data_IF_635673457387
#
_entry.id   IF_635673457387
#
_cell.length_a   1.000
_cell.length_b   1.000
_cell.length_c   1.000
_cell.angle_alpha   90.00
_cell.angle_beta   90.00
_cell.angle_gamma   90.00
#
_symmetry.space_group_name_H-M   'P 1'
#
loop_
_entity.id
_entity.type
_entity.pdbx_description
1 polymer ?
#
# COMPACT_ATOMS: atom_id res chain seq x y z
N UNK A 1 41.98 10.29 4.71
CA UNK A 1 40.92 9.71 5.33
C UNK A 1 39.57 9.89 5.58
N UNK A 2 39.36 11.66 5.59
CA UNK A 2 38.19 12.05 5.77
C UNK A 2 37.30 12.43 4.24
N UNK A 3 38.14 12.55 3.45
CA UNK A 3 37.73 12.63 1.89
C UNK A 3 37.33 11.64 1.45
N UNK A 4 38.08 9.88 1.41
CA UNK A 4 38.06 8.79 1.01
C UNK A 4 36.01 8.06 1.70
N UNK A 5 35.75 8.58 3.09
CA UNK A 5 34.31 8.11 3.33
C UNK A 5 33.12 9.14 3.23
N UNK A 6 33.83 10.16 2.95
CA UNK A 6 32.80 11.86 2.21
C UNK A 6 32.14 11.51 0.70
N UNK A 7 32.76 10.12 -0.04
CA UNK A 7 32.17 10.03 -1.38
C UNK A 7 31.34 9.07 -1.18
N UNK A 8 31.58 8.22 -0.75
CA UNK A 8 30.71 7.25 -0.56
C UNK A 8 29.40 7.46 0.68
N UNK A 9 29.70 8.15 1.60
CA UNK A 9 28.42 8.98 2.33
C UNK A 9 27.79 9.68 1.32
N UNK A 10 28.46 10.31 0.98
CA UNK A 10 27.15 11.31 -0.46
C UNK A 10 26.72 10.95 -1.06
N UNK A 11 27.39 9.62 -2.35
CA UNK A 11 26.83 8.84 -3.02
C UNK A 11 25.34 7.63 -2.34
N UNK A 12 25.45 7.52 -1.02
CA UNK A 12 24.56 6.77 -0.12
C UNK A 12 23.14 7.56 -0.22
N UNK A 13 23.55 9.05 0.36
CA UNK A 13 22.80 9.89 0.53
C UNK A 13 22.16 10.19 -0.91
N UNK A 14 22.56 10.56 -1.87
CA UNK A 14 22.07 10.67 -3.47
C UNK A 14 21.17 9.42 -3.74
N UNK A 15 21.84 8.17 -3.38
CA UNK A 15 20.82 7.15 -4.31
C UNK A 15 20.11 6.55 -2.74
N UNK A 16 20.01 6.37 -2.20
CA UNK A 16 18.88 6.29 -0.76
C UNK A 16 18.25 6.56 -0.89
N UNK A 17 17.36 7.08 -1.58
CA UNK A 17 15.84 7.72 -1.95
C UNK A 17 14.90 7.24 -3.63
N UNK A 18 15.99 6.62 -3.82
CA UNK A 18 16.27 5.65 -5.64
C UNK A 18 15.63 3.72 -4.93
N UNK A 19 16.49 3.66 -3.70
CA UNK A 19 16.29 2.10 -3.76
C UNK A 19 15.34 1.43 -3.76
N UNK A 20 14.32 2.22 -3.48
CA UNK A 20 12.88 1.86 -3.55
C UNK A 20 12.28 1.46 -4.93
N UNK A 21 12.75 2.20 -6.11
CA UNK A 21 12.40 1.85 -7.43
C UNK A 21 12.82 0.56 -7.98
N UNK A 22 14.05 0.31 -7.15
CA UNK A 22 14.96 -1.16 -7.43
C UNK A 22 14.31 -2.01 -7.35
N UNK A 23 13.17 -1.96 -6.30
CA UNK A 23 12.39 -3.39 -6.05
C UNK A 23 11.04 -3.30 -6.28
N UNK A 24 10.79 -2.54 -7.48
CA UNK A 24 9.23 -2.29 -8.26
C UNK A 24 9.45 -3.13 -9.96
N UNK A 25 9.02 -3.82 -10.02
CA UNK A 25 8.80 -4.57 -11.09
C UNK A 25 7.56 -3.65 -12.03
N UNK A 26 8.13 -2.72 -13.10
CA UNK A 26 7.29 -1.73 -13.37
C UNK A 26 6.69 -2.24 -15.01
N UNK A 27 5.66 -3.37 -14.39
CA UNK A 27 5.10 -4.22 -16.10
C UNK A 27 3.79 -3.50 -15.67
N UNK A 28 3.18 -3.51 -17.62
CA UNK A 28 1.86 -2.82 -17.68
C UNK A 28 1.00 -4.31 -16.91
N UNK A 29 -0.17 -3.35 -16.72
CA UNK A 29 -1.35 -3.71 -15.73
C UNK A 29 -2.19 -4.75 -17.49
N UNK A 30 -2.16 -5.73 -16.68
CA UNK A 30 -3.00 -7.09 -17.64
C UNK A 30 -4.46 -6.96 -16.87
N UNK A 31 -5.70 -7.32 -17.65
CA UNK A 31 -6.76 -7.71 -17.45
C UNK A 31 -6.78 -9.08 -16.08
N UNK A 32 -7.47 -8.89 -14.84
CA UNK A 32 -7.36 -9.92 -14.36
C UNK A 32 -8.47 -9.77 -13.53
N UNK A 33 -9.20 -10.86 -12.68
CA UNK A 33 -10.13 -11.02 -11.91
C UNK A 33 -10.44 -10.11 -10.90
N UNK A 34 -9.56 -9.95 -10.26
CA UNK A 34 -9.48 -9.22 -9.08
C UNK A 34 -8.19 -7.81 -8.73
N UNK A 35 -8.21 -6.61 -8.11
CA UNK A 35 -6.98 -6.25 -7.59
C UNK A 35 -7.01 -6.11 -6.45
N UNK A 36 -6.03 -6.50 -5.88
CA UNK A 36 -5.62 -6.49 -4.47
C UNK A 36 -4.41 -5.61 -3.83
N UNK A 37 -5.25 -4.45 -3.24
CA UNK A 37 -4.76 -3.50 -2.14
C UNK A 37 -4.04 -4.12 -1.09
N UNK A 38 -3.13 -4.04 -1.31
CA UNK A 38 -1.77 -3.92 0.06
C UNK A 38 -2.03 -3.31 1.01
N UNK A 39 -2.50 -2.56 1.78
CA UNK A 39 -2.72 -1.74 3.11
C UNK A 39 -1.02 -1.88 3.20
N UNK A 40 -0.61 -0.04 3.54
CA UNK A 40 0.22 0.32 4.10
C UNK A 40 0.47 1.77 3.84
N UNK A 41 1.80 2.04 4.53
CA UNK A 41 1.89 3.53 4.44
C UNK A 41 2.05 4.56 3.17
N UNK A 42 1.65 3.76 2.12
CA UNK A 42 1.30 4.74 0.64
C UNK A 42 0.15 4.99 0.48
N UNK A 43 -0.36 6.88 0.86
CA UNK A 43 -1.49 7.19 0.72
C UNK A 43 -2.14 7.04 -0.62
N UNK A 44 -1.09 6.70 -2.05
CA UNK A 44 -1.67 6.53 -3.60
C UNK A 44 -2.29 5.44 -3.81
N UNK A 45 -1.72 4.30 -3.40
CA UNK A 45 -2.18 2.90 -3.42
C UNK A 45 -3.72 2.51 -3.80
N UNK A 46 -4.67 2.89 -3.07
CA UNK A 46 -5.97 2.62 -3.45
C UNK A 46 -6.94 3.59 -4.28
N UNK A 47 -6.94 4.86 -4.30
CA UNK A 47 -6.87 5.85 -5.27
C UNK A 47 -6.16 5.10 -6.68
N UNK A 48 -4.90 4.56 -6.71
CA UNK A 48 -4.54 3.90 -7.88
C UNK A 48 -5.26 2.93 -8.95
N UNK A 49 -5.43 2.25 -7.68
CA UNK A 49 -6.04 0.60 -7.82
C UNK A 49 -7.66 1.04 -8.06
N UNK A 50 -8.31 2.12 -7.81
CA UNK A 50 -9.81 2.92 -8.30
C UNK A 50 -9.44 3.04 -9.90
N UNK A 51 -8.69 3.68 -9.99
CA UNK A 51 -8.55 4.07 -11.62
C UNK A 51 -8.30 3.11 -12.44
N UNK A 52 -7.55 1.71 -12.07
CA UNK A 52 -7.42 0.86 -12.39
C UNK A 52 -8.84 -0.08 -12.98
N UNK A 53 -9.48 -0.33 -11.61
CA UNK A 53 -10.92 -0.67 -11.71
C UNK A 53 -11.48 -0.05 -12.70
N UNK A 54 -12.14 1.67 -12.74
CA UNK A 54 -12.73 2.13 -13.35
C UNK A 54 -11.81 2.07 -15.40
N UNK A 55 -10.61 1.78 -15.50
CA UNK A 55 -10.24 1.04 -16.81
C UNK A 55 -10.60 0.38 -17.61
N UNK A 56 -11.35 -0.58 -16.58
CA UNK A 56 -11.88 -2.12 -16.80
C UNK A 56 -10.72 -3.09 -16.80
N UNK A 57 -9.79 -3.09 -16.06
CA UNK A 57 -8.49 -4.32 -15.52
C UNK A 57 -9.17 -4.71 -14.78
N UNK A 58 -9.80 -5.25 -13.70
CA UNK A 58 -11.16 -5.93 -13.32
C UNK A 58 -12.31 -5.29 -12.67
N UNK A 59 -13.08 -5.79 -12.52
CA UNK A 59 -14.31 -5.47 -11.62
C UNK A 59 -14.61 -5.63 -10.23
N UNK A 60 -13.21 -6.38 -9.49
CA UNK A 60 -13.04 -6.90 -7.96
C UNK A 60 -12.08 -5.87 -7.73
N UNK A 61 -12.53 -4.93 -6.44
CA UNK A 61 -11.70 -4.48 -5.59
C UNK A 61 -11.52 -5.34 -4.36
N UNK A 62 -10.10 -5.64 -3.97
CA UNK A 62 -9.87 -6.34 -2.54
C UNK A 62 -9.19 -5.25 -2.26
N UNK A 63 -9.27 -4.90 -0.56
CA UNK A 63 -8.27 -4.05 0.51
C UNK A 63 -8.07 -5.01 1.64
N UNK A 64 -6.72 -5.02 1.40
CA UNK A 64 -6.33 -5.59 2.80
C UNK A 64 -6.26 -4.70 4.23
N UNK A 65 -6.81 -5.64 5.23
CA UNK A 65 -7.40 -5.20 6.55
C UNK A 65 -6.50 -4.60 7.72
N UNK A 66 -5.77 -3.73 7.28
CA UNK A 66 -4.15 -3.60 7.94
C UNK A 66 -4.06 -2.88 9.14
N UNK A 67 -3.33 -2.80 10.12
CA UNK A 67 -3.13 -1.47 11.13
C UNK A 67 -2.87 -0.30 10.34
N UNK A 68 -3.65 0.80 10.62
CA UNK A 68 -3.40 2.07 9.77
C UNK A 68 -2.90 2.90 11.51
N UNK A 69 -1.40 3.05 11.17
CA UNK A 69 -0.95 4.01 12.03
C UNK A 69 -0.57 5.49 11.45
N UNK A 70 -1.36 6.15 11.61
CA UNK A 70 -1.52 7.68 11.14
C UNK A 70 -2.16 8.94 12.29
N UNK A 71 -1.17 9.64 12.63
CA UNK A 71 -1.36 10.81 14.00
C UNK A 71 -2.00 10.24 14.94
N UNK A 72 -0.87 8.96 15.76
CA UNK A 72 -1.60 8.36 16.84
C UNK A 72 -2.78 8.46 17.30
N UNK A 73 -3.33 7.94 15.80
CA UNK A 73 -4.57 6.67 15.96
C UNK A 73 -4.25 5.48 15.41
N UNK A 74 -4.65 4.45 16.52
CA UNK A 74 -4.29 3.21 15.92
C UNK A 74 -5.93 2.55 15.14
N UNK A 75 -6.18 2.88 13.96
CA UNK A 75 -7.25 1.82 13.20
C UNK A 75 -6.73 1.46 12.84
N UNK A 76 -7.96 0.55 11.67
CA UNK A 76 -7.78 -0.44 10.44
C UNK A 76 -8.92 0.24 9.11
N UNK A 77 -8.27 0.26 7.61
CA UNK A 77 -8.98 0.88 6.79
C UNK A 77 -10.40 0.24 6.82
N UNK A 78 -10.82 -0.74 7.46
CA UNK A 78 -12.28 -0.92 7.62
C UNK A 78 -13.44 -0.29 8.41
N UNK A 79 -12.44 0.29 9.55
CA UNK A 79 -12.87 1.37 10.74
C UNK A 79 -13.35 2.93 10.01
N UNK A 80 -12.02 2.91 9.41
CA UNK A 80 -11.83 4.22 8.98
C UNK A 80 -13.27 4.46 7.69
N UNK A 81 -13.82 3.05 7.09
CA UNK A 81 -14.40 3.24 6.19
C UNK A 81 -15.72 3.30 6.74
N UNK A 82 -16.30 2.59 7.81
CA UNK A 82 -17.12 1.86 8.80
C UNK A 82 -17.75 3.60 9.24
N UNK A 83 -16.83 4.29 9.49
CA UNK A 83 -17.25 5.68 10.00
C UNK A 83 -17.22 6.75 8.66
N UNK A 84 -17.30 6.89 7.71
CA UNK A 84 -17.30 7.60 6.35
C UNK A 84 -16.22 8.07 6.72
N UNK A 85 -15.35 8.25 7.33
CA UNK A 85 -13.98 9.38 7.11
C UNK A 85 -12.92 9.47 5.96
N UNK A 86 -13.11 8.12 5.70
CA UNK A 86 -12.23 8.10 4.22
C UNK A 86 -12.15 6.74 3.34
N UNK A 87 -11.95 6.32 2.47
CA UNK A 87 -11.70 5.14 1.59
C UNK A 87 -13.39 4.85 0.22
N UNK A 88 -12.98 5.13 -0.69
CA UNK A 88 -14.34 4.85 -1.98
C UNK A 88 -15.09 4.50 -1.66
N UNK A 89 -16.34 4.71 -2.31
CA UNK A 89 -17.69 4.25 -2.73
C UNK A 89 -17.26 3.05 -3.18
N UNK A 90 -16.80 2.20 -1.53
CA UNK A 90 -16.96 0.41 -2.34
C UNK A 90 -18.36 0.22 -2.02
N UNK A 91 -18.63 -0.85 -2.85
CA UNK A 91 -20.06 -1.85 -2.58
C UNK A 91 -19.46 -2.77 -1.40
N UNK A 92 -19.93 -3.00 -0.24
CA UNK A 92 -19.46 -3.92 0.94
C UNK A 92 -19.23 -5.65 0.45
N UNK A 93 -19.25 -5.69 -0.90
CA UNK A 93 -18.99 -6.67 -1.35
C UNK A 93 -17.73 -6.53 -1.64
N UNK A 94 -16.96 -5.52 -1.68
CA UNK A 94 -15.57 -5.68 -2.15
C UNK A 94 -14.91 -5.69 -0.84
N UNK A 95 -15.59 -5.73 0.09
CA UNK A 95 -14.90 -5.34 1.53
C UNK A 95 -14.59 -6.95 1.92
N UNK A 96 -13.35 -7.58 1.78
CA UNK A 96 -13.22 -8.89 2.53
C UNK A 96 -12.31 -8.71 3.94
N UNK A 97 -12.83 -8.76 4.72
CA UNK A 97 -12.28 -9.33 5.83
C UNK A 97 -11.31 -10.64 6.22
N UNK A 98 -10.17 -10.79 6.32
CA UNK A 98 -9.52 -11.79 6.95
C UNK A 98 -9.92 -11.84 8.29
N UNK A 99 -10.51 -13.12 8.91
CA UNK A 99 -10.46 -13.02 10.03
C UNK A 99 -9.49 -13.50 11.05
N UNK A 100 -8.46 -13.44 10.89
CA UNK A 100 -7.23 -14.00 11.24
C UNK A 100 -6.00 -13.16 11.71
N UNK A 101 -5.73 -12.29 12.81
CA UNK A 101 -4.55 -11.63 13.13
C UNK A 101 -3.67 -12.18 12.72
N UNK A 102 -2.24 -12.26 12.04
CA UNK A 102 -1.37 -12.95 12.09
C UNK A 102 -1.24 -13.07 13.38
N UNK A 103 -0.60 -14.23 13.67
CA UNK A 103 0.18 -14.89 15.16
C UNK A 103 1.32 -13.81 15.27
N UNK A 104 0.68 -13.47 16.55
CA UNK A 104 1.63 -12.34 17.22
C UNK A 104 3.11 -12.98 17.22
N UNK A 105 4.14 -12.42 16.46
CA UNK A 105 5.48 -12.76 15.94
C UNK A 105 6.22 -13.78 16.58
N UNK A 106 6.27 -14.26 16.45
CA UNK A 106 7.52 -15.43 16.40
C UNK A 106 8.99 -14.44 16.23
N UNK A 107 9.03 -13.65 17.38
CA UNK A 107 10.59 -12.91 17.53
C UNK A 107 11.66 -14.04 18.47
#
# INVERSE_FOLDING_TARGET
MLRLIALPLLALALFAPFAGTLLIDAEPPDRADAIVVLAGNAPDRLPWAEQLRDQGFADLLIVSNERVHTHGLETTWLALHQAGVSAPELPDSALVVLDEPPPESTI
#
